data_IF_417361905524
#
_entry.id   IF_417361905524
#
_cell.length_a   1.000
_cell.length_b   1.000
_cell.length_c   1.000
_cell.angle_alpha   90.00
_cell.angle_beta   90.00
_cell.angle_gamma   90.00
#
_symmetry.space_group_name_H-M   'P 1'
#
loop_
_entity.id
_entity.type
_entity.pdbx_description
1 polymer ?
#
# COMPACT_ATOMS: atom_id res chain seq x y z
N UNK A 1 -15.80 4.98 -19.87
CA UNK A 1 -15.09 3.58 -19.75
C UNK A 1 -14.40 3.24 -18.72
N UNK A 2 -13.94 2.24 -18.36
CA UNK A 2 -13.47 1.23 -17.21
C UNK A 2 -12.66 2.06 -16.84
N UNK A 3 -12.52 2.68 -15.32
CA UNK A 3 -11.36 3.25 -14.66
C UNK A 3 -10.11 2.36 -14.58
N UNK A 4 -10.38 1.83 -13.97
CA UNK A 4 -9.27 0.21 -13.90
C UNK A 4 -8.65 0.04 -15.08
N UNK A 5 -9.18 -0.35 -16.16
CA UNK A 5 -8.56 -0.28 -17.68
C UNK A 5 -7.80 1.00 -17.65
N UNK A 6 -8.35 2.11 -17.66
CA UNK A 6 -7.60 3.41 -18.33
C UNK A 6 -6.23 3.32 -17.14
N UNK A 7 -6.37 3.42 -16.01
CA UNK A 7 -5.34 3.69 -15.32
C UNK A 7 -4.01 2.36 -15.63
N UNK A 8 -4.80 1.30 -15.85
CA UNK A 8 -3.34 0.45 -16.43
C UNK A 8 -3.35 0.94 -17.82
N UNK A 9 -3.57 1.30 -18.47
CA UNK A 9 -3.09 1.67 -20.03
C UNK A 9 -2.23 2.96 -19.44
N UNK A 10 -2.51 4.11 -18.85
CA UNK A 10 -1.83 5.56 -18.15
C UNK A 10 -0.08 4.05 -18.32
N UNK A 11 0.07 3.69 -17.02
CA UNK A 11 1.50 3.31 -16.59
C UNK A 11 1.77 2.30 -17.78
N UNK A 12 0.87 1.74 -18.51
CA UNK A 12 1.81 1.25 -19.47
C UNK A 12 2.40 2.53 -20.53
N UNK A 13 1.91 3.05 -20.73
CA UNK A 13 2.38 4.16 -21.87
C UNK A 13 3.48 5.20 -21.02
N UNK A 14 3.17 5.21 -19.45
CA UNK A 14 4.38 5.80 -18.91
C UNK A 14 5.29 4.72 -19.20
N UNK A 15 5.20 3.81 -18.81
CA UNK A 15 6.82 2.69 -19.08
C UNK A 15 7.55 2.58 -20.51
N UNK A 16 6.30 2.49 -21.70
CA UNK A 16 6.88 2.33 -22.98
C UNK A 16 7.57 3.59 -23.20
N UNK A 17 6.75 5.14 -23.42
CA UNK A 17 6.91 6.15 -24.47
C UNK A 17 7.22 7.51 -23.12
N UNK A 18 6.63 7.17 -21.82
CA UNK A 18 6.83 8.62 -21.04
C UNK A 18 5.97 9.87 -21.58
N UNK A 19 5.64 10.63 -21.05
CA UNK A 19 4.78 11.77 -20.97
C UNK A 19 5.59 13.20 -20.80
N UNK A 20 4.64 14.10 -21.30
CA UNK A 20 5.06 15.64 -21.93
C UNK A 20 4.17 16.10 -21.03
N UNK A 21 4.17 17.28 -19.91
CA UNK A 21 3.38 18.17 -18.78
C UNK A 21 3.75 19.29 -18.86
N UNK A 22 3.82 20.14 -19.83
CA UNK A 22 3.83 21.53 -19.56
C UNK A 22 5.47 21.37 -19.82
N UNK A 23 5.97 21.08 -20.96
CA UNK A 23 7.18 20.86 -21.32
C UNK A 23 8.28 19.95 -20.48
N UNK A 24 7.47 20.14 -19.37
CA UNK A 24 8.30 19.18 -17.90
C UNK A 24 8.29 18.10 -18.64
N UNK A 25 9.69 16.36 -18.50
CA UNK A 25 9.10 15.47 -18.86
C UNK A 25 8.78 14.45 -17.69
N UNK A 26 7.52 13.49 -18.11
CA UNK A 26 7.42 12.43 -16.90
C UNK A 26 7.70 11.38 -17.58
N UNK A 27 9.10 10.56 -16.94
CA UNK A 27 9.93 9.65 -17.10
C UNK A 27 9.48 8.16 -16.24
N UNK A 28 9.47 7.00 -16.84
CA UNK A 28 9.23 5.95 -16.01
C UNK A 28 11.09 5.82 -15.31
N UNK A 29 11.99 6.20 -15.87
CA UNK A 29 13.01 6.04 -14.97
C UNK A 29 13.58 7.31 -13.74
N UNK A 30 12.47 8.11 -13.39
CA UNK A 30 12.46 8.41 -12.15
C UNK A 30 11.86 7.48 -10.85
N UNK A 31 10.42 6.46 -11.80
CA UNK A 31 10.28 5.87 -10.75
C UNK A 31 10.92 4.67 -10.59
N UNK A 32 11.74 3.95 -11.86
CA UNK A 32 12.43 3.41 -11.43
C UNK A 32 14.01 3.69 -10.25
N UNK A 33 14.37 4.63 -10.61
CA UNK A 33 15.36 5.42 -9.95
C UNK A 33 15.01 5.61 -8.54
N UNK A 34 13.81 6.10 -8.33
CA UNK A 34 13.43 5.61 -6.56
C UNK A 34 12.88 4.83 -6.07
N UNK A 35 12.63 3.54 -6.96
CA UNK A 35 12.61 2.51 -6.42
C UNK A 35 14.22 1.87 -5.94
N UNK A 36 14.71 1.88 -7.17
CA UNK A 36 16.63 1.19 -7.01
C UNK A 36 16.98 1.92 -5.12
N UNK A 37 16.86 3.21 -5.19
CA UNK A 37 17.35 4.02 -3.74
C UNK A 37 16.44 3.29 -2.74
N UNK A 38 14.67 3.36 -2.88
CA UNK A 38 14.01 3.11 -1.89
C UNK A 38 13.82 1.50 -1.55
N UNK A 39 14.89 0.76 -2.05
CA UNK A 39 14.73 -0.77 -2.25
C UNK A 39 16.13 -1.13 -1.07
N UNK A 40 17.17 -0.27 -1.96
CA UNK A 40 18.28 -0.45 -0.31
C UNK A 40 18.26 0.21 0.65
N UNK A 41 17.33 0.97 1.63
CA UNK A 41 16.88 1.60 2.95
C UNK A 41 16.66 0.56 3.72
N UNK A 42 16.86 0.39 4.94
CA UNK A 42 16.45 -0.61 5.88
C UNK A 42 15.02 -0.24 6.37
N UNK A 43 14.62 0.80 5.76
CA UNK A 43 13.52 1.04 5.99
C UNK A 43 12.76 1.57 4.79
N UNK A 44 11.67 1.05 3.73
CA UNK A 44 11.23 1.72 2.82
C UNK A 44 9.84 2.53 2.94
N UNK A 45 10.49 3.67 2.13
CA UNK A 45 9.20 4.61 2.00
C UNK A 45 7.85 4.13 1.24
N UNK A 46 8.03 3.04 0.43
CA UNK A 46 7.06 2.60 -0.78
C UNK A 46 7.34 1.07 -0.06
N UNK A 47 6.88 0.37 0.46
CA UNK A 47 6.92 -0.80 1.18
C UNK A 47 6.06 -1.77 0.45
N UNK A 48 5.35 -1.20 -0.76
CA UNK A 48 4.53 -2.08 -1.54
C UNK A 48 4.73 -1.95 -2.83
N UNK A 49 5.91 -1.30 -3.24
CA UNK A 49 6.28 -1.26 -4.58
C UNK A 49 7.57 -2.66 -4.69
N UNK A 50 7.98 -2.84 -5.46
CA UNK A 50 8.27 -4.08 -5.49
C UNK A 50 9.06 -4.20 -7.31
N UNK A 51 10.02 -5.37 -7.02
CA UNK A 51 10.59 -5.29 -8.35
C UNK A 51 9.65 -5.82 -9.70
N UNK A 52 8.75 -6.66 -9.51
CA UNK A 52 7.82 -6.91 -10.39
C UNK A 52 6.74 -5.74 -10.96
N UNK A 53 6.67 -4.64 -9.73
CA UNK A 53 6.24 -3.01 -10.39
C UNK A 53 6.70 -2.68 -11.66
N UNK A 54 8.20 -2.40 -11.42
CA UNK A 54 9.14 -1.88 -12.54
C UNK A 54 9.06 -2.70 -13.65
N UNK A 55 9.75 -4.01 -13.31
CA UNK A 55 10.12 -5.31 -14.69
C UNK A 55 8.91 -5.23 -15.45
N UNK A 56 7.56 -5.31 -14.73
CA UNK A 56 6.54 -5.71 -15.37
C UNK A 56 6.70 -6.76 -16.59
N UNK A 57 6.94 -8.31 -15.74
CA UNK A 57 6.98 -9.05 -16.71
C UNK A 57 5.85 -9.59 -17.62
N UNK A 58 5.36 -10.60 -17.97
CA UNK A 58 4.47 -11.09 -18.63
C UNK A 58 3.27 -11.06 -17.69
N UNK A 59 1.74 -10.89 -18.14
CA UNK A 59 0.82 -10.97 -17.24
C UNK A 59 0.81 -10.07 -16.16
N UNK A 60 1.64 -9.31 -15.88
CA UNK A 60 2.05 -8.52 -14.82
C UNK A 60 1.49 -6.84 -15.33
N UNK A 61 1.41 -6.79 -16.62
CA UNK A 61 0.97 -5.64 -17.39
C UNK A 61 -0.77 -5.81 -17.99
N UNK A 62 -0.96 -6.71 -17.01
CA UNK A 62 -3.23 -7.01 -17.13
C UNK A 62 -3.12 -6.41 -15.65
N UNK A 63 -2.30 -6.36 -14.80
CA UNK A 63 -2.94 -6.60 -13.10
C UNK A 63 -2.80 -4.61 -13.03
N UNK A 64 -4.16 -4.45 -12.84
CA UNK A 64 -5.00 -3.35 -11.97
C UNK A 64 -4.25 -2.88 -10.50
N UNK A 65 -3.55 -3.67 -10.24
CA UNK A 65 -3.66 -3.70 -9.01
C UNK A 65 -1.62 -3.23 -8.74
N UNK A 66 -0.81 -3.86 -9.87
CA UNK A 66 0.24 -2.85 -9.86
C UNK A 66 0.33 -1.73 -10.09
N UNK A 67 -0.62 -1.26 -11.57
CA UNK A 67 -0.74 0.04 -11.80
C UNK A 67 -0.78 0.89 -10.87
N UNK A 68 -1.98 0.72 -10.03
CA UNK A 68 -2.49 1.70 -8.76
C UNK A 68 -1.27 1.92 -7.81
N UNK A 69 -0.96 0.34 -7.73
CA UNK A 69 0.36 1.03 -6.56
C UNK A 69 1.70 1.74 -6.91
N UNK A 70 1.93 1.57 -8.43
CA UNK A 70 2.47 2.12 -8.94
C UNK A 70 2.31 3.83 -8.97
N UNK A 71 1.13 4.11 -9.52
CA UNK A 71 0.60 5.31 -9.48
C UNK A 71 -0.09 5.79 -8.12
N UNK A 72 0.61 5.42 -6.78
CA UNK A 72 0.04 5.82 -5.84
C UNK A 72 0.81 7.04 -5.13
N UNK A 73 -0.32 7.91 -3.99
CA UNK A 73 -0.17 8.62 -3.56
C UNK A 73 1.18 8.85 -2.53
N UNK A 74 1.77 7.49 -2.24
CA UNK A 74 2.69 6.76 -1.58
C UNK A 74 4.25 6.93 -2.54
N UNK A 75 3.90 6.62 -3.69
CA UNK A 75 5.14 6.70 -4.85
C UNK A 75 5.70 8.09 -4.95
N UNK A 76 4.37 9.06 -5.52
CA UNK A 76 4.21 10.63 -5.62
C UNK A 76 5.42 11.43 -4.14
N UNK A 77 4.46 11.02 -3.02
CA UNK A 77 5.31 11.42 -2.01
C UNK A 77 6.59 10.94 -1.62
N UNK A 78 6.77 9.64 -1.76
CA UNK A 78 8.17 9.36 -2.06
C UNK A 78 8.97 10.06 -2.71
N UNK A 79 8.60 10.19 -3.87
CA UNK A 79 9.61 10.79 -5.06
C UNK A 79 10.08 11.62 -4.95
N UNK A 80 8.41 12.85 -4.50
CA UNK A 80 9.11 14.51 -3.95
C UNK A 80 9.71 14.35 -2.91
N UNK A 81 9.97 13.57 -1.93
CA UNK A 81 10.91 14.12 -0.71
C UNK A 81 12.15 13.27 -1.17
N UNK A 82 12.72 12.23 -1.95
CA UNK A 82 13.90 12.18 -2.19
C UNK A 82 14.60 13.04 -3.28
N UNK A 83 13.52 14.17 -3.97
CA UNK A 83 13.78 14.99 -5.08
C UNK A 83 14.20 16.31 -4.19
N UNK A 84 13.22 16.57 -2.76
CA UNK A 84 13.53 17.63 -1.90
C UNK A 84 14.93 16.98 -0.59
N UNK A 85 15.76 15.93 -0.91
CA UNK A 85 16.90 15.39 -0.57
C UNK A 85 17.99 15.38 -1.36
N UNK A 86 17.55 16.11 -2.84
CA UNK A 86 18.24 15.99 -3.73
C UNK A 86 19.04 14.33 -4.51
N UNK A 87 18.33 13.39 -3.73
CA UNK A 87 18.45 11.97 -4.54
C UNK A 87 17.90 11.77 -5.49
N UNK A 88 17.04 12.41 -6.33
CA UNK A 88 16.61 12.22 -7.15
C UNK A 88 16.59 13.75 -7.96
N UNK A 89 17.05 13.72 -9.27
CA UNK A 89 16.59 14.95 -9.88
C UNK A 89 15.72 15.90 -9.89
N UNK A 90 15.90 17.43 -10.14
CA UNK A 90 14.49 18.01 -9.69
C UNK A 90 13.24 17.82 -11.04
N UNK A 91 13.53 17.18 -11.77
CA UNK A 91 12.90 17.17 -13.31
C UNK A 91 12.05 15.78 -12.99
N UNK A 92 12.05 15.21 -12.00
CA UNK A 92 11.23 13.99 -11.12
C UNK A 92 9.96 14.35 -10.77
N UNK A 93 10.22 15.94 -9.95
CA UNK A 93 9.20 16.52 -9.41
C UNK A 93 8.06 16.61 -10.78
N UNK A 94 8.01 16.81 -11.37
CA UNK A 94 6.45 16.69 -12.58
C UNK A 94 5.99 15.10 -12.53
N UNK A 95 6.84 14.37 -12.59
CA UNK A 95 6.43 13.15 -12.42
C UNK A 95 5.97 12.41 -10.97
N UNK A 96 6.19 12.82 -9.90
CA UNK A 96 5.87 12.97 -8.47
C UNK A 96 4.35 13.63 -8.83
N UNK A 97 4.30 14.76 -9.38
CA UNK A 97 2.84 15.65 -9.45
C UNK A 97 1.94 14.47 -10.77
N UNK A 98 2.53 14.03 -11.49
CA UNK A 98 1.69 13.16 -12.48
C UNK A 98 1.11 11.98 -11.84
N UNK A 99 1.74 11.07 -10.97
CA UNK A 99 1.40 9.95 -10.12
C UNK A 99 0.25 10.64 -9.35
N UNK A 100 0.64 11.83 -8.57
CA UNK A 100 -0.58 11.98 -7.74
C UNK A 100 -1.80 12.37 -8.23
N UNK A 101 -1.78 13.03 -8.77
CA UNK A 101 -2.74 13.44 -10.26
C UNK A 101 -3.76 12.03 -10.76
N UNK A 102 -3.18 11.31 -10.85
CA UNK A 102 -3.33 9.81 -11.30
C UNK A 102 -4.38 9.22 -10.28
N UNK A 103 -3.44 9.17 -8.81
CA UNK A 103 -3.88 8.49 -7.82
C UNK A 103 -5.00 9.28 -7.18
N UNK A 104 -5.35 10.58 -7.23
CA UNK A 104 -6.29 10.83 -6.61
C UNK A 104 -7.57 11.05 -8.16
N UNK A 105 -7.30 11.20 -9.14
CA UNK A 105 -8.34 11.16 -10.27
C UNK A 105 -8.89 9.72 -10.27
N UNK A 106 -7.90 8.80 -10.15
CA UNK A 106 -8.43 6.55 -9.48
C UNK A 106 -9.29 6.63 -8.17
N UNK A 107 -9.23 7.49 -8.00
CA UNK A 107 -10.01 7.43 -6.53
C UNK A 107 -11.14 7.99 -6.68
N UNK A 108 -11.55 9.01 -7.25
CA UNK A 108 -12.76 10.17 -7.50
C UNK A 108 -13.50 8.82 -8.30
N UNK A 109 -12.88 8.09 -9.46
CA UNK A 109 -13.56 6.70 -9.87
C UNK A 109 -13.89 5.85 -9.26
N UNK A 110 -13.45 5.51 -7.87
CA UNK A 110 -13.42 4.01 -7.53
C UNK A 110 -13.87 4.36 -5.74
N UNK A 111 -14.94 5.10 -5.81
CA UNK A 111 -15.33 5.27 -4.23
C UNK A 111 -16.61 4.24 -3.88
N UNK A 112 -15.93 3.90 -2.72
CA UNK A 112 -17.12 2.79 -2.09
C UNK A 112 -17.61 2.73 -0.66
N UNK A 113 -17.66 4.05 -0.07
CA UNK A 113 -17.88 4.47 1.41
C UNK A 113 -18.25 6.19 1.26
N UNK A 114 -19.43 6.89 1.91
CA UNK A 114 -19.63 7.49 1.91
C UNK A 114 -18.20 8.76 2.29
N UNK A 115 -18.02 8.37 3.77
CA UNK A 115 -16.50 9.09 3.69
C UNK A 115 -15.26 8.00 3.90
N UNK A 116 -14.27 8.42 3.41
CA UNK A 116 -12.93 7.90 3.17
C UNK A 116 -12.07 8.20 3.97
N UNK A 117 -10.64 7.60 4.10
CA UNK A 117 -9.38 8.51 4.97
C UNK A 117 -8.66 9.26 3.47
N UNK A 118 -9.22 9.22 2.50
CA UNK A 118 -8.59 9.88 1.05
C UNK A 118 -9.76 10.26 0.85
N UNK A 119 -9.75 11.78 0.99
CA UNK A 119 -10.54 12.69 0.35
C UNK A 119 -11.64 12.71 -0.74
N UNK A 120 -10.24 12.74 -1.75
CA UNK A 120 -10.25 12.17 -3.51
C UNK A 120 -11.06 10.91 -3.53
N UNK A 121 -11.45 9.94 -2.08
CA UNK A 121 -12.00 8.91 -2.70
C UNK A 121 -13.59 9.00 -1.73
N UNK A 122 -14.06 10.08 -1.27
CA UNK A 122 -15.39 10.22 -1.08
C UNK A 122 -16.26 10.01 -1.53
N UNK A 123 -17.56 9.67 -1.31
CA UNK A 123 -18.54 9.50 -2.53
C UNK A 123 -19.12 10.95 -3.01
N UNK A 124 -19.39 11.33 -4.31
CA UNK A 124 -19.60 12.22 -4.95
C UNK A 124 -20.98 12.96 -4.25
N UNK A 125 -20.67 13.84 -4.20
CA UNK A 125 -21.78 14.99 -3.49
C UNK A 125 -21.20 16.62 -3.98
N UNK A 126 -22.60 17.34 -3.82
CA UNK A 126 -22.53 18.86 -4.47
C UNK A 126 -21.07 19.77 -3.29
N UNK A 127 -20.99 19.15 -2.19
CA UNK A 127 -20.11 19.69 -1.01
C UNK A 127 -18.89 19.11 -1.07
N UNK A 128 -18.56 18.46 -1.93
CA UNK A 128 -17.09 17.20 -2.06
C UNK A 128 -16.09 18.20 -2.20
N UNK A 129 -16.66 19.21 -3.67
CA UNK A 129 -15.42 19.40 -4.26
C UNK A 129 -15.32 18.76 -5.45
N UNK A 130 -15.47 17.53 -5.49
CA UNK A 130 -15.23 16.26 -6.60
C UNK A 130 -14.93 16.86 -7.65
N UNK A 131 -16.10 17.60 -7.86
CA UNK A 131 -16.78 17.84 -9.38
C UNK A 131 -15.57 19.14 -9.93
N UNK A 132 -15.26 20.12 -9.01
CA UNK A 132 -14.19 21.15 -9.16
C UNK A 132 -12.49 20.69 -9.30
N UNK A 133 -12.44 19.42 -8.65
CA UNK A 133 -11.37 18.77 -8.60
C UNK A 133 -11.53 17.79 -10.43
N UNK A 134 -12.08 17.54 -10.55
CA UNK A 134 -12.90 16.88 -11.80
C UNK A 134 -12.60 17.74 -13.33
N UNK A 135 -12.96 18.79 -12.73
CA UNK A 135 -13.27 19.93 -13.90
C UNK A 135 -11.76 20.41 -14.38
N UNK A 136 -10.94 21.20 -13.03
CA UNK A 136 -9.32 21.08 -13.25
C UNK A 136 -8.57 19.87 -13.73
N UNK A 137 -9.14 18.75 -13.02
CA UNK A 137 -8.13 17.76 -14.46
C UNK A 137 -8.33 17.40 -15.64
N UNK A 138 -9.64 17.59 -16.05
CA UNK A 138 -10.40 17.61 -17.83
C UNK A 138 -9.07 18.73 -17.90
N UNK A 139 -9.18 20.27 -17.57
CA UNK A 139 -7.88 20.86 -18.35
C UNK A 139 -6.62 20.55 -18.02
N UNK A 140 -5.97 19.87 -17.58
CA UNK A 140 -4.74 19.43 -17.06
C UNK A 140 -4.78 18.17 -18.03
N UNK A 141 -5.49 17.24 -17.90
CA UNK A 141 -5.35 16.12 -19.03
C UNK A 141 -5.40 16.60 -20.71
N UNK A 142 -6.05 17.57 -21.10
CA UNK A 142 -5.36 18.13 -22.34
C UNK A 142 -4.30 18.68 -22.92
N UNK A 143 -3.84 18.72 -21.25
CA UNK A 143 -2.41 19.61 -21.85
C UNK A 143 -1.16 18.19 -21.35
N UNK A 144 -1.36 17.21 -21.61
CA UNK A 144 -0.73 15.80 -21.36
C UNK A 144 -0.29 15.40 -22.74
N UNK A 145 1.11 15.22 -23.36
CA UNK A 145 1.46 14.99 -24.22
C UNK A 145 1.83 13.40 -24.03
N UNK A 146 2.09 12.42 -24.94
CA UNK A 146 2.32 11.25 -25.62
C UNK A 146 3.43 11.16 -25.45
N UNK A 147 4.73 10.82 -25.30
CA UNK A 147 6.37 11.21 -25.73
C UNK A 147 6.31 10.46 -26.99
N UNK A 148 6.72 10.29 -28.54
CA UNK A 148 7.01 9.88 -29.19
C UNK A 148 5.59 9.46 -30.01
N UNK A 149 4.69 9.90 -29.63
CA UNK A 149 3.25 9.41 -30.23
C UNK A 149 2.65 10.90 -30.85
N UNK A 150 2.31 11.47 -31.94
CA UNK A 150 1.76 11.87 -32.89
C UNK A 150 0.27 12.13 -32.35
N UNK A 151 -0.69 10.89 -31.98
CA UNK A 151 -1.93 10.78 -32.07
C UNK A 151 -1.73 10.68 -30.74
N UNK A 152 -3.43 11.58 -30.33
CA UNK A 152 -3.90 11.46 -28.87
C UNK A 152 -4.14 10.05 -28.36
N UNK A 153 -4.09 9.30 -26.90
CA UNK A 153 -3.90 8.16 -26.43
C UNK A 153 -5.10 7.77 -26.54
N UNK A 154 -5.78 6.98 -26.75
CA UNK A 154 -7.91 6.17 -26.52
C UNK A 154 -7.87 6.47 -25.27
N UNK A 155 -6.91 6.20 -24.07
CA UNK A 155 -7.02 5.98 -22.79
C UNK A 155 -7.13 7.63 -22.16
N UNK A 156 -6.78 8.58 -22.92
CA UNK A 156 -6.64 9.68 -22.44
C UNK A 156 -7.77 10.40 -22.57
N UNK A 157 -8.72 10.23 -23.83
CA UNK A 157 -9.66 10.29 -24.41
C UNK A 157 -11.35 9.71 -23.76
N UNK A 158 -10.32 8.21 -23.28
CA UNK A 158 -11.44 7.69 -22.65
C UNK A 158 -11.49 8.09 -20.95
N UNK A 159 -10.77 8.90 -20.44
CA UNK A 159 -10.62 9.65 -19.24
C UNK A 159 -11.53 11.09 -19.53
N UNK A 160 -11.17 11.94 -20.81
CA UNK A 160 -12.08 12.68 -20.61
C UNK A 160 -13.52 12.90 -20.75
N UNK A 161 -14.11 11.63 -21.67
CA UNK A 161 -15.26 11.14 -21.53
C UNK A 161 -15.96 10.73 -20.34
N UNK A 162 -15.13 10.13 -19.37
CA UNK A 162 -15.52 9.23 -17.92
C UNK A 162 -15.71 10.59 -17.18
N UNK A 163 -14.81 11.45 -17.14
CA UNK A 163 -15.44 12.62 -16.40
C UNK A 163 -16.95 13.18 -16.57
N UNK A 164 -16.41 13.48 -18.24
CA UNK A 164 -18.00 14.43 -18.63
C UNK A 164 -18.86 13.63 -18.70
N UNK A 165 -19.14 12.03 -18.35
CA UNK A 165 -20.06 11.50 -18.21
C UNK A 165 -20.72 11.56 -16.84
N UNK A 166 -19.21 11.15 -15.69
CA UNK A 166 -20.03 11.68 -14.53
C UNK A 166 -20.66 12.40 -13.97
N UNK A 167 -19.88 13.62 -14.89
CA UNK A 167 -20.45 15.43 -14.54
C UNK A 167 -21.99 15.55 -14.99
N UNK A 168 -22.23 14.86 -16.19
CA UNK A 168 -23.86 14.72 -16.46
C UNK A 168 -24.49 14.04 -15.86
N UNK A 169 -23.85 12.76 -15.46
CA UNK A 169 -25.01 11.75 -14.40
C UNK A 169 -24.81 12.45 -13.44
N UNK A 170 -23.97 12.74 -12.22
CA UNK A 170 -24.24 13.48 -11.10
C UNK A 170 -25.69 14.53 -10.97
N UNK A 171 -25.79 15.75 -11.96
CA UNK A 171 -26.22 16.78 -12.04
C UNK A 171 -27.42 16.29 -12.38
N UNK A 172 -27.76 15.03 -13.24
CA UNK A 172 -29.37 14.72 -13.37
C UNK A 172 -29.84 13.95 -12.35
N UNK A 173 -28.88 13.22 -11.44
CA UNK A 173 -29.44 12.04 -10.15
C UNK A 173 -29.71 13.02 -8.84
N UNK A 174 -28.51 14.74 -8.78
CA UNK A 174 -28.72 15.29 -7.77
C UNK A 174 -29.99 16.20 -7.79
N UNK A 175 -30.02 16.87 -9.60
CA UNK A 175 -31.06 17.50 -9.53
C UNK A 175 -32.69 17.60 -9.58
N UNK A 176 -32.45 16.01 -10.59
CA UNK A 176 -34.24 15.11 -11.19
C UNK A 176 -34.42 14.21 -10.20
N UNK A 177 -33.90 13.16 -9.42
CA UNK A 177 -33.70 11.98 -8.56
C UNK A 177 -33.36 12.19 -6.51
N UNK A 178 -32.89 13.58 -6.75
CA UNK A 178 -32.77 13.93 -4.99
C UNK A 178 -31.80 12.96 -4.86
N UNK A 179 -30.95 12.04 -5.10
CA UNK A 179 -29.58 11.33 -5.09
C UNK A 179 -29.02 12.66 -3.85
N UNK A 180 -28.79 12.06 -2.80
CA UNK A 180 -27.72 12.84 -1.55
C UNK A 180 -26.51 12.48 -2.13
N UNK A 181 -25.90 11.22 -2.80
CA UNK A 181 -24.81 11.21 -2.78
C UNK A 181 -24.31 10.34 -4.21
N UNK A 182 -23.15 10.17 -4.41
CA UNK A 182 -22.79 8.67 -5.77
C UNK A 182 -21.58 7.95 -5.28
N UNK A 183 -21.69 6.86 -5.05
CA UNK A 183 -20.45 5.73 -5.41
C UNK A 183 -19.87 5.21 -6.29
N UNK A 184 -19.05 5.94 -7.25
CA UNK A 184 -18.49 5.96 -8.22
C UNK A 184 -17.86 4.86 -8.41
N UNK A 185 -17.56 3.81 -7.81
CA UNK A 185 -16.95 1.96 -7.71
C UNK A 185 -17.81 0.95 -8.37
N UNK A 186 -19.42 1.79 -7.97
CA UNK A 186 -20.54 1.23 -8.50
C UNK A 186 -20.73 1.31 -10.96
N UNK A 187 -20.22 2.03 -10.69
CA UNK A 187 -20.51 3.00 -12.37
C UNK A 187 -19.39 1.86 -13.02
N UNK A 188 -18.26 0.98 -12.81
CA UNK A 188 -17.02 0.55 -13.24
C UNK A 188 -17.81 -1.23 -13.51
N UNK A 189 -16.58 -1.58 -14.11
CA UNK A 189 -16.96 -3.31 -14.59
C UNK A 189 -16.19 -4.22 -13.19
N UNK A 190 -15.59 -3.83 -12.38
CA UNK A 190 -15.06 -4.79 -11.24
C UNK A 190 -16.49 -5.74 -10.81
N UNK A 191 -17.49 -5.51 -10.67
CA UNK A 191 -18.53 -6.59 -10.46
C UNK A 191 -18.45 -7.66 -11.29
N UNK A 192 -18.77 -7.22 -12.50
CA UNK A 192 -18.55 -8.32 -13.46
C UNK A 192 -17.40 -9.21 -13.64
N UNK A 193 -16.10 -8.23 -13.37
CA UNK A 193 -15.15 -9.42 -13.54
C UNK A 193 -14.85 -10.17 -12.19
N UNK A 194 -15.00 -9.36 -11.51
CA UNK A 194 -15.00 -10.54 -10.14
C UNK A 194 -16.16 -11.42 -10.15
N UNK A 195 -17.25 -11.80 -11.26
CA UNK A 195 -18.69 -12.96 -11.26
C UNK A 195 -17.69 -13.21 -12.13
N UNK A 196 -17.05 -13.09 -13.02
CA UNK A 196 -15.91 -14.16 -13.62
C UNK A 196 -15.02 -15.14 -13.44
N UNK A 197 -14.57 -14.43 -12.41
CA UNK A 197 -13.92 -14.79 -11.50
C UNK A 197 -14.28 -15.83 -11.02
N UNK A 198 -15.23 -15.75 -9.86
CA UNK A 198 -16.17 -16.67 -9.28
C UNK A 198 -16.55 -18.31 -10.64
N UNK A 199 -16.68 -17.60 -11.45
CA UNK A 199 -17.21 -18.87 -12.56
C UNK A 199 -16.10 -19.30 -12.91
N UNK A 200 -14.89 -18.64 -13.01
CA UNK A 200 -13.53 -19.85 -13.61
C UNK A 200 -13.27 -20.54 -12.22
N UNK A 201 -13.07 -19.88 -11.15
CA UNK A 201 -12.76 -21.07 -9.66
C UNK A 201 -13.47 -21.65 -9.53
N UNK A 202 -14.83 -22.20 -10.50
CA UNK A 202 -15.81 -23.30 -9.91
C UNK A 202 -15.20 -24.41 -11.35
N UNK A 203 -14.62 -24.10 -12.11
CA UNK A 203 -13.92 -25.38 -12.81
C UNK A 203 -12.46 -26.07 -12.30
N UNK A 204 -12.34 -25.37 -11.29
CA UNK A 204 -10.57 -26.26 -10.34
C UNK A 204 -9.63 -25.86 -11.11
N UNK A 205 -9.00 -26.75 -11.68
CA UNK A 205 -7.59 -26.62 -12.14
C UNK A 205 -8.21 -25.95 -13.82
N UNK A 206 -9.31 -26.19 -14.72
CA UNK A 206 -9.73 -25.88 -15.62
C UNK A 206 -10.37 -24.02 -15.71
N UNK A 207 -9.62 -23.15 -15.72
CA UNK A 207 -9.92 -21.94 -15.85
C UNK A 207 -10.73 -21.41 -16.91
N UNK A 208 -10.71 -21.89 -18.08
CA UNK A 208 -11.06 -21.82 -19.28
C UNK A 208 -11.90 -22.26 -19.63
N UNK A 209 -13.70 -22.10 -19.08
CA UNK A 209 -14.34 -23.03 -19.29
C UNK A 209 -14.95 -22.54 -20.70
N UNK A 210 -15.47 -24.07 -21.27
CA UNK A 210 -16.27 -23.61 -22.64
C UNK A 210 -18.06 -23.31 -22.40
N UNK A 211 -18.66 -22.70 -23.68
CA UNK A 211 -19.88 -22.47 -23.56
C UNK A 211 -20.96 -22.71 -22.76
N UNK A 212 -20.33 -24.50 -21.91
CA UNK A 212 -21.64 -25.52 -21.48
C UNK A 212 -21.65 -25.31 -20.33
N UNK A 213 -19.40 -25.08 -20.04
CA UNK A 213 -19.37 -25.21 -18.42
C UNK A 213 -19.27 -23.95 -17.91
N UNK A 214 -19.43 -22.50 -18.74
CA UNK A 214 -20.14 -21.34 -18.34
C UNK A 214 -21.13 -21.35 -18.00
N UNK A 215 -21.78 -21.57 -18.77
CA UNK A 215 -23.27 -21.66 -18.51
C UNK A 215 -23.71 -22.63 -17.10
N UNK A 216 -23.33 -23.71 -17.02
CA UNK A 216 -23.52 -24.55 -15.85
C UNK A 216 -23.00 -23.64 -14.08
N UNK A 217 -21.49 -23.36 -14.37
CA UNK A 217 -21.12 -22.69 -13.57
C UNK A 217 -21.82 -20.87 -13.40
N UNK A 218 -22.54 -20.33 -14.22
CA UNK A 218 -23.16 -19.59 -13.93
C UNK A 218 -24.52 -19.58 -13.32
N UNK A 219 -25.46 -20.65 -13.77
CA UNK A 219 -26.57 -21.14 -13.16
C UNK A 219 -26.08 -21.25 -12.09
N UNK A 220 -25.22 -21.87 -11.33
CA UNK A 220 -24.96 -22.64 -10.34
C UNK A 220 -25.02 -21.37 -9.35
N UNK A 221 -23.99 -20.62 -9.79
CA UNK A 221 -23.75 -19.37 -8.81
C UNK A 221 -24.99 -18.71 -8.64
N UNK A 222 -25.74 -17.72 -9.37
CA UNK A 222 -27.32 -17.56 -9.07
C UNK A 222 -28.07 -18.33 -8.35
N UNK A 223 -28.03 -19.80 -8.38
CA UNK A 223 -28.58 -20.44 -6.90
C UNK A 223 -28.11 -20.49 -5.94
N UNK A 224 -26.75 -20.56 -5.83
CA UNK A 224 -26.15 -20.24 -4.77
C UNK A 224 -26.58 -19.07 -4.00
N UNK A 225 -26.25 -18.00 -4.82
CA UNK A 225 -26.36 -16.43 -4.03
C UNK A 225 -27.98 -15.98 -4.04
N UNK A 226 -29.07 -17.06 -4.27
CA UNK A 226 -30.60 -16.71 -4.30
C UNK A 226 -31.11 -17.93 -2.70
N UNK A 227 -30.28 -19.34 -2.69
CA UNK A 227 -30.75 -20.06 -1.78
C UNK A 227 -29.68 -19.98 -0.14
N UNK A 228 -28.84 -18.91 -0.42
CA UNK A 228 -28.32 -18.26 1.19
C UNK A 228 -29.22 -17.51 1.84
N UNK A 229 -29.74 -18.22 2.82
CA UNK A 229 -30.72 -17.75 3.78
C UNK A 229 -30.58 -17.00 4.14
N UNK A 230 -31.35 -15.77 4.37
CA UNK A 230 -31.30 -14.58 5.27
C UNK A 230 -30.86 -15.02 6.68
N UNK A 231 -30.11 -14.22 7.48
CA UNK A 231 -29.92 -14.41 9.16
C UNK A 231 -30.38 -14.39 9.91
N UNK A 232 -31.95 -13.76 9.71
CA UNK A 232 -33.04 -13.67 10.64
C UNK A 232 -33.96 -14.85 10.21
N UNK A 233 -34.16 -15.98 9.70
CA UNK A 233 -35.35 -16.86 10.00
C UNK A 233 -35.79 -17.26 11.57
N UNK A 234 -37.04 -17.53 11.46
CA UNK A 234 -37.86 -17.90 12.94
C UNK A 234 -38.15 -19.82 12.69
N UNK A 235 -37.53 -20.47 11.51
CA UNK A 235 -37.91 -21.65 11.76
C UNK A 235 -36.46 -22.65 11.77
N UNK A 236 -36.65 -23.53 12.39
CA UNK A 236 -35.42 -24.30 12.63
C UNK A 236 -34.98 -25.05 11.49
N UNK A 237 -33.78 -25.29 11.36
CA UNK A 237 -33.04 -25.71 10.20
C UNK A 237 -33.30 -26.91 10.07
N UNK A 238 -33.70 -27.48 8.99
CA UNK A 238 -33.94 -28.65 8.26
C UNK A 238 -32.72 -29.19 8.01
N UNK A 239 -32.01 -30.41 7.23
CA UNK A 239 -31.19 -30.95 6.76
C UNK A 239 -31.06 -31.11 5.60
N UNK A 240 -32.35 -30.24 4.91
CA UNK A 240 -31.76 -29.57 3.31
C UNK A 240 -30.78 -28.85 3.40
N UNK A 241 -30.10 -28.13 4.68
CA UNK A 241 -29.04 -27.18 4.27
C UNK A 241 -27.70 -28.26 4.13
N UNK A 242 -27.75 -29.45 4.29
CA UNK A 242 -26.94 -29.93 4.17
C UNK A 242 -26.72 -30.63 2.29
N UNK A 243 -28.06 -30.72 2.07
CA UNK A 243 -27.66 -30.99 0.46
C UNK A 243 -27.07 -29.66 -0.29
N UNK A 244 -27.20 -28.40 0.03
CA UNK A 244 -26.96 -27.30 -0.55
C UNK A 244 -25.89 -26.37 -0.25
N UNK A 245 -24.96 -27.09 0.94
CA UNK A 245 -23.88 -26.81 1.41
C UNK A 245 -22.69 -27.32 0.76
N UNK A 246 -22.01 -26.95 -1.10
CA UNK A 246 -21.42 -27.06 -1.63
C UNK A 246 -20.05 -26.68 -0.82
N UNK A 247 -19.90 -25.19 -0.31
CA UNK A 247 -19.03 -24.75 0.35
C UNK A 247 -18.23 -25.43 1.59
N UNK A 248 -18.89 -26.74 1.90
CA UNK A 248 -18.38 -27.53 2.45
C UNK A 248 -17.34 -28.40 1.74
N UNK A 249 -17.53 -28.64 0.54
CA UNK A 249 -16.45 -29.54 -0.30
C UNK A 249 -15.41 -28.91 -0.65
N UNK A 250 -15.23 -27.55 -0.90
CA UNK A 250 -14.37 -26.65 -0.96
C UNK A 250 -12.98 -26.64 -0.28
N UNK A 251 -13.47 -26.49 1.05
CA UNK A 251 -12.48 -26.34 2.01
C UNK A 251 -11.37 -27.61 1.87
N UNK A 252 -11.29 -28.54 1.48
CA UNK A 252 -10.24 -29.51 1.18
C UNK A 252 -9.31 -28.83 0.43
N UNK A 253 -9.16 -27.96 -0.57
CA UNK A 253 -8.15 -27.71 -1.32
C UNK A 253 -7.30 -26.61 -0.19
N UNK A 254 -6.26 -27.34 0.00
CA UNK A 254 -5.02 -27.49 1.44
C UNK A 254 -4.71 -26.02 0.88
N UNK A 255 -5.07 -25.41 2.18
CA UNK A 255 -3.58 -23.85 2.50
C UNK A 255 -3.02 -24.64 3.33
N UNK A 256 -1.56 -24.59 3.61
CA UNK A 256 -0.71 -25.49 4.48
C UNK A 256 -1.07 -24.49 5.52
N UNK A 257 -1.61 -25.31 6.73
CA UNK A 257 -1.93 -25.33 7.62
C UNK A 257 -0.58 -24.83 8.31
N UNK A 258 0.47 -24.09 9.13
CA UNK A 258 1.40 -24.75 10.12
C UNK A 258 0.79 -25.09 10.99
N UNK A 259 0.81 -26.46 11.54
CA UNK A 259 0.85 -26.93 13.09
C UNK A 259 2.15 -26.95 13.74
N UNK A 260 2.13 -26.38 14.61
CA UNK A 260 2.46 -26.47 15.58
C UNK A 260 2.93 -27.86 16.33
N UNK A 261 4.52 -28.43 15.67
CA UNK A 261 4.74 -29.50 16.44
C UNK A 261 6.06 -29.12 17.55
N UNK A 262 5.73 -29.06 18.60
CA UNK A 262 6.78 -28.59 19.74
C UNK A 262 7.36 -30.37 19.78
N UNK A 263 8.89 -29.76 19.72
CA UNK A 263 9.86 -31.06 19.84
C UNK A 263 10.93 -30.35 20.49
N UNK A 264 11.14 -30.75 21.77
CA UNK A 264 12.63 -30.29 22.41
C UNK A 264 13.19 -31.78 22.30
N UNK A 265 15.04 -31.51 21.58
CA UNK A 265 16.27 -31.64 22.42
C UNK A 265 17.24 -31.06 21.93
N UNK A 266 18.37 -31.20 22.13
CA UNK A 266 19.34 -30.44 23.05
C UNK A 266 20.34 -29.90 21.98
N UNK A 267 21.40 -28.45 22.52
CA UNK A 267 22.65 -28.02 22.32
C UNK A 267 23.89 -28.53 21.99
N UNK A 268 24.55 -27.97 21.17
CA UNK A 268 25.97 -27.75 20.75
C UNK A 268 26.32 -27.77 19.70
N UNK A 269 27.54 -26.83 19.17
CA UNK A 269 28.34 -26.05 19.81
C UNK A 269 29.26 -24.74 18.65
N UNK A 270 29.37 -23.44 19.14
CA UNK A 270 30.58 -22.52 18.85
C UNK A 270 30.74 -23.10 16.89
N UNK A 271 30.86 -21.16 16.59
CA UNK A 271 32.88 -20.60 16.75
C UNK A 271 32.51 -19.44 16.27
N UNK A 272 33.33 -19.11 16.71
CA UNK A 272 33.87 -17.16 17.06
C UNK A 272 34.01 -17.19 15.96
N UNK A 273 33.38 -15.97 15.39
CA UNK A 273 33.82 -14.90 14.60
C UNK A 273 34.02 -12.95 15.37
N UNK A 274 34.93 -12.85 15.84
CA UNK A 274 34.84 -11.62 16.02
C UNK A 274 35.06 -10.88 14.22
N UNK A 275 33.93 -9.38 14.16
CA UNK A 275 34.14 -8.59 13.31
C UNK A 275 33.87 -7.77 13.49
N UNK A 276 34.51 -6.58 14.17
CA UNK A 276 33.57 -4.89 14.61
C UNK A 276 33.45 -4.65 13.22
N UNK A 277 31.74 -4.13 13.69
CA UNK A 277 30.85 -3.79 12.64
C UNK A 277 31.21 -2.47 12.05
N UNK A 278 31.54 -2.27 10.69
CA UNK A 278 32.37 -1.01 10.18
C UNK A 278 31.14 0.03 10.46
N UNK A 279 31.74 1.33 10.56
CA UNK A 279 31.41 2.54 11.20
C UNK A 279 30.28 2.85 10.08
N UNK A 280 28.99 3.16 10.24
CA UNK A 280 27.98 3.37 8.91
C UNK A 280 28.16 4.82 9.07
N UNK A 281 28.29 5.20 7.59
CA UNK A 281 27.95 6.46 6.88
C UNK A 281 26.60 7.47 7.56
N UNK A 282 26.54 8.30 8.24
CA UNK A 282 25.89 9.12 8.62
C UNK A 282 24.49 8.97 8.18
N UNK A 283 23.61 9.02 9.00
CA UNK A 283 21.73 8.88 8.85
C UNK A 283 21.07 9.79 7.18
N UNK A 284 21.08 9.09 6.20
CA UNK A 284 20.73 9.97 5.26
C UNK A 284 19.57 10.32 5.77
N UNK A 285 19.06 11.92 5.45
CA UNK A 285 18.14 12.80 5.74
C UNK A 285 16.76 11.47 5.55
N UNK A 286 17.18 11.08 4.34
CA UNK A 286 15.73 10.23 4.32
C UNK A 286 15.05 8.76 5.19
N UNK A 287 16.13 8.51 6.43
CA UNK A 287 15.42 7.32 7.15
C UNK A 287 15.65 8.10 8.38
N UNK A 288 15.75 9.41 8.42
CA UNK A 288 15.21 10.36 9.63
C UNK A 288 14.08 10.78 9.44
N UNK A 289 13.44 11.23 7.88
CA UNK A 289 11.66 11.49 7.66
C UNK A 289 11.14 10.08 7.78
N UNK A 290 11.61 8.81 7.65
CA UNK A 290 11.17 7.80 7.50
C UNK A 290 10.04 7.51 9.34
N UNK A 291 11.47 7.29 10.37
CA UNK A 291 11.03 7.62 11.49
C UNK A 291 10.85 8.29 11.84
N UNK A 292 11.03 9.88 11.36
CA UNK A 292 9.49 10.47 12.02
C UNK A 292 8.09 10.23 11.64
N UNK A 293 7.75 9.57 10.32
CA UNK A 293 6.82 9.26 9.95
C UNK A 293 6.01 8.34 10.39
N UNK A 294 7.11 7.15 11.15
CA UNK A 294 6.80 5.82 12.40
C UNK A 294 6.66 6.29 13.55
N UNK A 295 7.17 7.64 13.74
CA UNK A 295 6.89 8.02 15.07
C UNK A 295 5.40 8.63 15.35
N UNK A 296 5.15 10.01 14.13
CA UNK A 296 3.93 10.19 13.82
C UNK A 296 2.88 9.03 14.12
N UNK A 297 2.90 7.81 13.70
CA UNK A 297 2.18 7.10 13.51
C UNK A 297 1.67 6.54 15.23
N UNK A 298 2.57 6.41 15.69
CA UNK A 298 2.85 6.02 17.47
C UNK A 298 2.01 6.81 18.22
N UNK A 299 2.36 8.14 17.87
CA UNK A 299 1.43 9.27 18.27
C UNK A 299 0.33 9.17 18.02
N UNK A 300 -0.26 8.87 16.69
CA UNK A 300 -2.19 8.53 16.65
C UNK A 300 -2.25 7.01 16.95
N UNK A 301 -1.42 6.35 17.32
CA UNK A 301 -2.51 5.21 18.00
C UNK A 301 -2.02 5.63 19.37
N UNK A 302 -1.55 5.92 20.37
CA UNK A 302 -1.31 6.38 21.73
C UNK A 302 -2.10 7.61 21.98
N UNK A 303 -2.24 8.30 21.43
CA UNK A 303 -3.27 9.50 21.77
C UNK A 303 -4.99 9.01 22.23
N UNK A 304 -5.37 8.29 22.26
CA UNK A 304 -6.45 7.55 22.52
C UNK A 304 -5.75 6.31 24.11
N UNK A 305 -4.95 6.44 24.43
CA UNK A 305 -4.83 5.54 25.41
C UNK A 305 -3.70 5.90 26.24
N UNK A 306 -3.21 7.07 26.26
CA UNK A 306 -2.48 7.94 27.01
C UNK A 306 -3.17 8.78 27.86
N UNK A 307 -3.02 9.69 29.27
CA UNK A 307 -3.37 11.25 29.07
C UNK A 307 -2.96 12.09 28.19
N UNK A 308 -3.57 13.56 28.76
CA UNK A 308 -3.34 14.69 27.73
C UNK A 308 -2.02 14.96 27.79
N UNK A 309 -1.45 14.90 29.13
CA UNK A 309 -0.03 15.66 29.29
C UNK A 309 0.60 14.40 28.53
N UNK A 310 0.89 13.14 28.68
CA UNK A 310 1.21 12.43 27.47
C UNK A 310 1.65 12.65 26.04
N UNK A 311 0.21 12.88 25.62
CA UNK A 311 0.10 12.99 24.23
C UNK A 311 0.93 14.50 24.05
N UNK A 312 0.72 15.53 24.69
CA UNK A 312 1.30 16.79 24.39
C UNK A 312 2.75 16.45 24.27
N UNK A 313 3.39 15.66 25.46
CA UNK A 313 5.11 15.41 25.60
C UNK A 313 5.50 14.95 24.21
N UNK A 314 4.86 13.98 23.35
CA UNK A 314 5.26 12.82 22.52
C UNK A 314 4.97 13.13 21.04
N UNK A 315 3.82 14.71 21.19
CA UNK A 315 3.44 15.43 19.41
C UNK A 315 4.03 16.64 19.68
N UNK A 316 4.68 16.85 18.30
CA UNK A 316 4.57 18.60 18.44
C UNK A 316 3.57 19.02 16.67
N UNK A 317 3.93 20.12 16.88
CA UNK A 317 3.97 20.80 15.47
C UNK A 317 4.31 20.26 14.16
N UNK A 318 3.68 20.51 13.56
CA UNK A 318 4.74 19.84 11.83
C UNK A 318 5.06 21.04 11.32
N UNK A 319 6.93 20.74 11.73
CA UNK A 319 7.71 21.54 10.74
C UNK A 319 7.70 21.40 9.34
N UNK A 320 6.76 22.69 8.93
CA UNK A 320 6.97 22.23 7.05
C UNK A 320 8.29 22.48 6.13
N UNK A 321 9.27 23.00 6.62
CA UNK A 321 10.19 23.31 6.55
C UNK A 321 11.58 22.20 6.43
N UNK A 322 11.36 21.95 7.55
CA UNK A 322 12.27 21.05 8.21
C UNK A 322 12.86 19.43 7.48
N UNK A 323 13.94 19.00 7.31
CA UNK A 323 14.39 18.01 6.37
C UNK A 323 13.35 16.37 7.19
N UNK A 324 13.63 16.44 8.17
CA UNK A 324 12.80 15.55 9.41
C UNK A 324 11.63 15.02 8.94
N UNK A 325 10.82 16.23 8.71
CA UNK A 325 9.10 16.21 8.59
C UNK A 325 8.96 16.01 6.72
N UNK A 326 9.48 16.40 6.33
CA UNK A 326 9.57 16.52 5.07
C UNK A 326 8.93 15.18 3.95
N UNK A 327 9.09 13.87 4.52
CA UNK A 327 8.21 12.78 3.73
C UNK A 327 7.05 12.84 4.83
N UNK A 328 6.53 12.98 6.05
CA UNK A 328 5.46 13.20 6.55
C UNK A 328 4.47 14.52 6.15
N UNK A 329 5.15 15.66 5.72
CA UNK A 329 4.15 16.53 4.87
C UNK A 329 3.90 16.11 3.64
N UNK A 330 4.55 16.12 2.89
CA UNK A 330 4.47 14.91 1.68
C UNK A 330 3.34 13.80 1.49
N UNK A 331 3.27 13.24 2.32
CA UNK A 331 2.58 12.06 3.16
C UNK A 331 0.85 12.19 3.54
N UNK A 332 1.16 13.97 3.83
CA UNK A 332 -0.35 14.13 4.76
C UNK A 332 -1.23 14.77 3.53
N UNK A 333 -2.46 13.61 3.06
CA UNK A 333 -3.13 14.35 2.25
C UNK A 333 -3.66 16.39 2.50
N UNK A 334 -4.19 16.87 1.50
CA UNK A 334 -4.41 18.38 1.57
C UNK A 334 -5.65 18.30 2.21
N UNK A 335 -5.18 19.62 2.92
CA UNK A 335 -6.96 20.03 3.95
C UNK A 335 -7.25 19.52 5.33
N UNK A 336 -6.10 18.44 5.79
CA UNK A 336 -6.89 17.90 6.76
C UNK A 336 -5.85 18.85 8.16
N UNK A 337 -6.54 20.04 8.10
CA UNK A 337 -6.43 21.04 8.86
C UNK A 337 -6.73 20.71 10.39
N UNK A 338 -7.69 19.86 10.63
CA UNK A 338 -8.15 19.23 11.81
C UNK A 338 -7.79 17.60 12.76
N UNK A 339 -7.23 17.17 12.15
CA UNK A 339 -7.15 15.43 11.59
C UNK A 339 -6.18 15.06 10.24
N UNK A 340 -5.15 14.86 10.53
CA UNK A 340 -3.46 14.10 9.50
C UNK A 340 -2.91 13.34 9.94
N UNK A 341 -1.72 12.85 9.49
CA UNK A 341 -0.20 12.90 10.05
C UNK A 341 -0.15 13.40 11.19
N UNK A 342 0.26 12.61 12.87
CA UNK A 342 0.79 13.71 13.46
C UNK A 342 2.20 13.63 13.10
N UNK A 343 3.04 14.94 14.03
CA UNK A 343 3.90 14.94 14.05
C UNK A 343 4.43 14.48 15.36
N UNK A 344 5.64 13.73 15.15
CA UNK A 344 6.57 13.39 17.04
C UNK A 344 7.17 14.60 17.40
N UNK A 345 7.21 15.26 18.92
CA UNK A 345 8.36 15.58 19.66
C UNK A 345 9.66 15.07 19.13
N UNK A 346 10.57 16.21 19.13
CA UNK A 346 12.13 15.96 19.02
C UNK A 346 12.36 14.52 20.20
N UNK A 347 12.07 14.63 21.53
CA UNK A 347 12.33 13.68 22.36
C UNK A 347 11.79 12.00 21.73
N UNK A 348 10.71 11.78 21.29
CA UNK A 348 10.02 11.18 20.59
C UNK A 348 10.94 10.26 19.22
N UNK A 349 11.00 11.30 18.44
CA UNK A 349 12.39 11.12 17.54
C UNK A 349 13.63 10.31 17.28
N UNK A 350 14.19 11.03 18.51
CA UNK A 350 15.03 10.54 19.00
C UNK A 350 15.07 9.10 19.57
N UNK A 351 14.53 8.92 20.44
CA UNK A 351 14.42 7.55 20.95
C UNK A 351 14.20 6.53 20.11
N UNK A 352 13.03 6.71 18.83
CA UNK A 352 13.09 5.92 17.78
C UNK A 352 14.03 6.04 16.81
N UNK A 353 14.32 7.01 16.64
CA UNK A 353 15.99 6.86 15.70
C UNK A 353 17.24 5.92 16.71
N UNK A 354 17.32 6.08 18.34
CA UNK A 354 18.16 4.93 19.01
C UNK A 354 18.01 3.78 18.81
N UNK A 355 16.32 3.49 19.18
CA UNK A 355 15.55 1.84 18.95
C UNK A 355 15.91 1.42 17.52
N UNK A 356 15.88 2.38 16.63
CA UNK A 356 16.54 1.80 14.94
C UNK A 356 17.86 1.39 14.98
N UNK A 357 18.47 2.23 15.58
CA UNK A 357 19.88 1.48 15.94
C UNK A 357 20.49 0.78 16.31
N UNK A 358 19.30 0.05 17.81
CA UNK A 358 19.71 -0.97 18.66
C UNK A 358 19.24 -2.05 17.56
N UNK A 359 17.97 -1.71 17.15
CA UNK A 359 17.38 -3.00 16.60
C UNK A 359 18.41 -3.47 15.35
N UNK A 360 19.05 -2.79 14.41
CA UNK A 360 19.34 -2.99 13.44
C UNK A 360 20.82 -3.79 14.08
N UNK A 361 21.40 -3.73 15.19
CA UNK A 361 22.30 -4.33 15.60
C UNK A 361 21.79 -5.72 16.53
N UNK A 362 21.01 -5.71 16.73
CA UNK A 362 20.06 -7.07 17.36
C UNK A 362 19.31 -7.73 16.72
N UNK A 363 18.74 -7.32 15.62
CA UNK A 363 18.23 -8.16 15.28
C UNK A 363 18.59 -9.86 14.37
N UNK A 364 19.94 -9.68 13.85
CA UNK A 364 20.03 -10.82 13.31
C UNK A 364 20.76 -11.52 14.49
N UNK A 365 21.77 -11.46 15.22
CA UNK A 365 22.09 -12.23 16.15
C UNK A 365 20.70 -12.68 17.27
N UNK A 366 19.45 -12.36 16.97
CA UNK A 366 18.34 -12.32 18.32
C UNK A 366 17.43 -13.28 17.25
N UNK A 367 17.98 -13.85 15.93
CA UNK A 367 16.03 -14.44 15.01
C UNK A 367 16.31 -15.68 15.57
N UNK A 368 17.05 -16.37 16.58
CA UNK A 368 16.46 -18.01 16.96
C UNK A 368 16.01 -17.64 17.80
N UNK A 369 16.09 -16.88 19.15
CA UNK A 369 15.88 -16.09 20.60
C UNK A 369 14.11 -16.41 20.66
N UNK A 370 13.62 -17.54 20.84
CA UNK A 370 12.09 -17.31 21.84
C UNK A 370 11.63 -15.62 22.34
N UNK A 371 10.32 -15.52 21.87
CA UNK A 371 10.95 -14.47 22.71
C UNK A 371 11.20 -13.00 22.04
N UNK A 372 11.50 -12.91 20.90
CA UNK A 372 12.47 -12.19 20.50
C UNK A 372 12.21 -10.59 20.66
N UNK A 373 10.99 -10.17 20.68
CA UNK A 373 10.18 -9.06 20.95
C UNK A 373 10.71 -8.47 22.10
N UNK A 374 10.38 -9.14 23.16
CA UNK A 374 10.41 -8.79 24.20
C UNK A 374 11.91 -8.84 25.16
N UNK A 375 13.19 -9.28 24.33
CA UNK A 375 14.41 -9.69 24.00
C UNK A 375 14.89 -7.96 23.45
N UNK A 376 14.27 -7.48 22.51
CA UNK A 376 15.23 -5.86 22.05
C UNK A 376 14.55 -5.35 22.65
N UNK A 377 13.37 -5.36 22.90
CA UNK A 377 12.67 -3.83 23.77
C UNK A 377 13.49 -3.78 24.96
N UNK A 378 14.04 -5.02 25.38
CA UNK A 378 14.07 -4.82 26.72
C UNK A 378 16.15 -4.43 26.28
N UNK A 379 17.05 -4.58 25.75
CA UNK A 379 18.16 -4.14 25.15
C UNK A 379 17.88 -2.90 25.01
N UNK A 380 16.83 -2.71 24.35
CA UNK A 380 16.23 -0.90 23.89
C UNK A 380 16.15 0.06 25.05
N UNK A 381 15.63 -0.60 25.97
CA UNK A 381 15.50 -0.19 27.47
C UNK A 381 16.79 0.35 28.26
N UNK A 382 17.32 -0.93 28.79
CA UNK A 382 18.76 -0.62 29.06
C UNK A 382 19.98 -0.10 28.32
N UNK A 383 19.89 -0.13 26.94
CA UNK A 383 20.84 1.00 26.17
C UNK A 383 20.40 2.27 26.07
N UNK A 384 19.03 2.19 26.08
CA UNK A 384 18.98 4.18 26.19
C UNK A 384 18.49 4.77 27.77
N UNK A 385 18.83 5.69 27.94
CA UNK A 385 18.95 6.35 29.15
C UNK A 385 17.85 7.03 29.07
N UNK A 386 16.96 7.42 28.04
CA UNK A 386 16.30 8.66 27.48
C UNK A 386 14.74 8.54 28.21
N UNK A 387 14.70 9.26 29.53
CA UNK A 387 13.18 9.25 29.10
C UNK A 387 12.60 10.43 28.49
N UNK A 388 11.73 10.01 27.69
CA UNK A 388 10.93 11.18 27.57
C UNK A 388 10.52 11.95 28.03
N UNK A 389 11.74 13.13 28.14
CA UNK A 389 11.56 14.05 29.18
C UNK A 389 10.17 14.96 29.62
N UNK A 390 9.32 14.87 29.03
CA UNK A 390 7.98 15.43 29.14
C UNK A 390 6.69 14.43 30.27
N UNK A 391 7.28 12.95 30.25
CA UNK A 391 6.07 12.09 30.95
C UNK A 391 6.77 11.96 32.86
N UNK A 392 6.54 12.54 33.08
CA UNK A 392 6.59 12.55 34.99
C UNK A 392 5.54 11.60 35.48
N UNK A 393 4.57 11.17 33.85
CA UNK A 393 3.61 10.41 34.40
C UNK A 393 3.67 9.10 34.54
N UNK A 394 3.68 8.39 35.60
CA UNK A 394 3.90 6.64 35.72
C UNK A 394 3.13 5.75 35.60
N UNK A 395 1.86 6.66 35.37
CA UNK A 395 0.68 5.80 35.06
C UNK A 395 0.79 5.00 33.91
N UNK A 396 0.81 5.98 32.77
CA UNK A 396 0.68 5.90 31.65
C UNK A 396 1.87 4.75 30.17
N UNK A 397 3.12 4.98 31.11
CA UNK A 397 4.51 3.61 30.73
C UNK A 397 4.59 4.18 29.15
N UNK A 398 4.75 5.20 29.16
CA UNK A 398 4.71 5.62 27.64
C UNK A 398 5.68 5.41 26.74
N UNK A 399 6.95 5.26 27.48
CA UNK A 399 8.51 4.40 26.72
C UNK A 399 8.00 3.18 26.22
N UNK A 400 7.62 2.58 27.22
CA UNK A 400 7.13 0.65 27.22
C UNK A 400 5.88 0.90 25.79
N UNK A 401 5.17 1.40 25.58
CA UNK A 401 4.10 1.37 24.61
C UNK A 401 4.65 1.58 23.39
N UNK A 402 5.81 2.92 22.90
CA UNK A 402 6.14 3.35 22.37
C UNK A 402 7.58 2.47 21.94
N UNK A 403 8.15 1.99 22.44
CA UNK A 403 9.03 0.78 22.14
C UNK A 403 8.29 -0.47 21.64
N UNK A 404 7.41 -0.67 22.50
CA UNK A 404 6.50 -1.93 21.63
C UNK A 404 5.75 -1.55 20.55
N UNK A 405 5.09 -0.61 20.08
CA UNK A 405 4.47 -0.66 18.52
C UNK A 405 5.69 -0.57 17.74
N UNK A 406 7.04 0.41 18.12
CA UNK A 406 8.19 0.36 17.20
C UNK A 406 8.34 -0.36 16.97
N UNK A 407 8.54 -1.42 17.67
CA UNK A 407 9.78 -2.87 17.49
C UNK A 407 8.65 -4.40 16.79
N UNK A 408 7.19 -3.94 17.02
CA UNK A 408 6.43 -4.48 16.34
C UNK A 408 6.42 -3.78 14.57
N UNK A 409 6.40 -2.93 14.60
CA UNK A 409 6.52 -2.28 13.09
C UNK A 409 7.94 -2.59 12.12
N UNK A 410 8.80 -2.46 13.11
CA UNK A 410 10.31 -3.30 12.89
C UNK A 410 10.23 -4.85 12.24
N UNK A 411 9.96 -5.33 13.23
CA UNK A 411 9.56 -6.46 12.88
C UNK A 411 8.94 -6.98 11.81
N UNK A 412 7.76 -6.68 11.67
CA UNK A 412 7.14 -6.76 10.37
C UNK A 412 7.65 -6.33 9.34
N UNK A 413 8.33 -5.13 8.72
CA UNK A 413 9.22 -4.48 8.37
C UNK A 413 10.04 -5.20 7.90
N UNK A 414 11.16 -6.11 8.61
CA UNK A 414 12.20 -6.61 8.49
C UNK A 414 12.07 -8.07 8.03
N UNK A 415 11.09 -8.73 8.21
CA UNK A 415 10.04 -9.98 7.62
C UNK A 415 9.87 -9.77 6.73
N UNK A 416 9.53 -9.00 6.18
CA UNK A 416 8.55 -8.32 5.15
C UNK A 416 10.03 -8.90 3.86
N UNK A 417 10.75 -7.47 4.10
CA UNK A 417 12.03 -7.73 3.29
C UNK A 417 12.84 -9.16 3.46
N UNK A 418 13.18 -9.37 4.18
CA UNK A 418 13.13 -11.30 4.46
C UNK A 418 12.53 -11.92 3.57
N UNK A 419 11.24 -12.06 3.22
CA UNK A 419 10.59 -12.98 2.89
C UNK A 419 10.32 -12.36 1.39
N UNK A 420 10.76 -11.17 0.79
CA UNK A 420 11.18 -10.59 -0.28
C UNK A 420 12.41 -11.69 -1.27
N UNK A 421 13.73 -11.29 -0.47
CA UNK A 421 14.83 -11.90 -0.85
C UNK A 421 14.65 -13.62 -1.42
N UNK A 422 13.70 -13.84 0.25
CA UNK A 422 13.33 -15.54 0.21
C UNK A 422 12.85 -15.94 -1.28
N UNK A 423 11.78 -15.03 -1.77
CA UNK A 423 10.94 -15.35 -2.58
C UNK A 423 11.61 -15.33 -4.25
N UNK A 424 12.60 -14.01 -4.49
CA UNK A 424 13.38 -13.82 -5.56
C UNK A 424 14.09 -15.10 -5.09
N UNK A 425 14.62 -15.08 -4.66
CA UNK A 425 16.16 -16.81 -4.48
C UNK A 425 15.43 -17.81 -4.98
N UNK A 426 14.18 -18.36 -4.73
CA UNK A 426 13.21 -19.11 -4.82
C UNK A 426 12.95 -19.14 -6.41
N UNK A 427 12.76 -18.49 -7.07
CA UNK A 427 12.25 -17.77 -8.23
C UNK A 427 13.10 -18.32 -9.18
N UNK A 428 14.56 -17.28 -8.86
CA UNK A 428 15.54 -17.76 -9.37
C UNK A 428 16.02 -18.98 -9.79
N UNK A 429 15.84 -20.11 -8.49
CA UNK A 429 16.03 -21.36 -8.40
C UNK A 429 15.13 -21.99 -9.19
N UNK A 430 14.22 -22.00 -9.50
CA UNK A 430 12.43 -22.31 -10.34
C UNK A 430 12.97 -21.99 -11.87
N UNK A 431 13.69 -20.93 -12.16
CA UNK A 431 14.06 -20.53 -13.65
C UNK A 431 15.47 -21.46 -14.06
N UNK A 432 16.16 -21.42 -13.13
CA UNK A 432 17.47 -22.11 -13.26
C UNK A 432 17.28 -23.49 -13.83
N UNK A 433 16.05 -24.10 -12.76
CA UNK A 433 15.81 -26.09 -13.26
C UNK A 433 15.41 -25.88 -14.38
N UNK A 434 14.33 -24.91 -14.76
CA UNK A 434 13.39 -24.81 -15.96
C UNK A 434 14.15 -24.28 -17.28
N UNK A 435 15.24 -24.02 -17.16
CA UNK A 435 16.10 -23.98 -18.06
C UNK A 435 17.13 -25.06 -18.56
N UNK A 436 17.51 -25.69 -16.88
CA UNK A 436 18.80 -26.42 -17.42
C UNK A 436 17.91 -27.93 -18.40
N UNK A 437 16.56 -27.91 -17.97
CA UNK A 437 15.76 -28.80 -18.63
C UNK A 437 15.27 -28.79 -20.33
N UNK A 438 15.60 -27.27 -20.50
CA UNK A 438 15.24 -26.88 -21.71
C UNK A 438 16.94 -26.73 -22.73
N UNK A 439 17.97 -27.39 -21.81
CA UNK A 439 19.00 -27.25 -22.34
C UNK A 439 19.85 -29.24 -22.80
N UNK A 440 18.50 -29.41 -21.97
CA UNK A 440 18.87 -31.04 -22.67
C UNK A 440 18.07 -32.02 -23.19
N UNK A 441 17.20 -31.28 -24.18
CA UNK A 441 16.53 -31.39 -25.44
C UNK A 441 17.21 -30.53 -26.65
#
# INVERSE_FOLDING_TARGET
MDPPHLIKNIRNNLKTHGFTLYEQPVLWSHIQQFYDHDSELPIRLATKLTKRHIELPNFAKLKVSLAVQVLSHTVAAGISTMVSFKALPPDATATAQFVEKFDQLFNCFNSRRFNSTSTMAHALTDKSGLIQFLQHTKEWLLQLKCRNKTQSLPCLEGWLLSISALEQLWSDLSENFGFRFLLTSRLNQDPLENLFSVVRGKGGHRTNPDAKEFRSALRQTMVDSIMTTSENQNCEKDLATSLFNVHHIQQNVMEPQLTNIQREVPCSIRTIMSNNPPELPGSSNTEEAIIAYIAGYIVSKLRSKICAVCVEAISSQRDVNGPTHTFLVKKNFMRCDKGGLQAPSASLQNLCHNAETIFRSAIEPSTHISGLRGHIIRRIMEATSDNIPATSCEKCNVRRLVLTLFVNIRLHHHLKLQNGVLLSQSSNKAAERKAAIFRHQ
#
